data_IF_074032421761
#
_entry.id   IF_074032421761
#
_cell.length_a   1.000
_cell.length_b   1.000
_cell.length_c   1.000
_cell.angle_alpha   90.00
_cell.angle_beta   90.00
_cell.angle_gamma   90.00
#
_symmetry.space_group_name_H-M   'P 1'
#
loop_
_entity.id
_entity.type
_entity.pdbx_description
1 polymer ?
#
# COMPACT_ATOMS: atom_id res chain seq x y z
N UNK A 1 4.51 19.49 2.05
CA UNK A 1 3.49 18.39 1.94
C UNK A 1 3.35 16.76 2.64
N UNK A 2 4.13 16.94 3.74
CA UNK A 2 3.66 15.92 4.97
C UNK A 2 2.05 16.71 5.59
N UNK A 3 1.45 15.39 5.29
CA UNK A 3 0.19 15.79 5.58
C UNK A 3 -0.76 16.71 5.20
N UNK A 4 -0.12 17.05 4.17
CA UNK A 4 -0.71 17.99 3.30
C UNK A 4 -2.16 17.44 2.76
N UNK A 5 -3.36 18.28 2.57
CA UNK A 5 -4.72 18.45 1.83
C UNK A 5 -5.38 17.31 3.18
N UNK A 6 -5.30 17.07 4.11
CA UNK A 6 -5.92 16.14 5.15
C UNK A 6 -7.56 16.18 5.34
N UNK A 7 -8.08 15.36 4.81
CA UNK A 7 -9.71 15.16 5.06
C UNK A 7 -10.28 14.52 6.18
N UNK A 8 -11.41 15.27 6.93
CA UNK A 8 -12.29 14.49 7.80
C UNK A 8 -13.49 13.98 7.67
N UNK A 9 -14.23 12.65 8.19
CA UNK A 9 -15.10 11.92 7.50
C UNK A 9 -16.44 13.24 8.03
N UNK A 10 -17.20 13.16 6.79
CA UNK A 10 -18.46 14.08 7.07
C UNK A 10 -19.49 12.92 7.10
N UNK A 11 -20.15 13.05 8.60
CA UNK A 11 -21.11 12.48 9.33
C UNK A 11 -22.66 13.24 9.18
N UNK A 12 -22.67 14.43 8.95
CA UNK A 12 -23.29 15.56 8.60
C UNK A 12 -24.52 14.87 7.28
N UNK A 13 -24.22 16.53 6.74
CA UNK A 13 -24.57 16.57 5.18
C UNK A 13 -23.57 16.06 4.30
N UNK A 14 -24.13 16.00 3.27
CA UNK A 14 -23.19 15.51 2.08
C UNK A 14 -22.40 17.09 2.20
N UNK A 15 -20.82 16.75 1.66
CA UNK A 15 -19.86 18.09 1.15
C UNK A 15 -20.49 19.13 -0.02
N UNK A 16 -20.86 20.16 0.48
CA UNK A 16 -21.08 20.96 -0.49
C UNK A 16 -20.19 21.55 -2.10
N UNK A 17 -19.23 21.98 -0.99
CA UNK A 17 -18.09 22.47 -1.98
C UNK A 17 -16.87 21.67 -1.79
N UNK A 18 -16.57 21.01 -2.49
CA UNK A 18 -15.22 20.37 -2.97
C UNK A 18 -13.88 20.82 -2.51
N UNK A 19 -12.66 20.25 -1.74
CA UNK A 19 -11.84 20.71 -1.69
C UNK A 19 -10.58 20.42 -2.80
N UNK A 20 -9.85 21.68 -3.18
CA UNK A 20 -9.14 20.89 -3.94
C UNK A 20 -8.01 20.43 -3.82
N UNK A 21 -7.61 19.67 -5.05
CA UNK A 21 -6.78 17.60 -4.46
C UNK A 21 -5.56 17.43 -5.34
N UNK A 22 -5.88 18.70 -6.17
CA UNK A 22 -4.60 18.16 -7.42
C UNK A 22 -3.09 18.84 -7.35
N UNK A 23 -3.44 20.16 -6.45
CA UNK A 23 -1.99 20.40 -5.95
C UNK A 23 -1.24 20.13 -5.22
N UNK A 24 -1.30 18.74 -4.55
CA UNK A 24 -0.58 18.04 -3.66
C UNK A 24 -0.14 17.41 -4.86
N UNK A 25 -0.66 16.47 -5.95
CA UNK A 25 -0.10 15.28 -6.76
C UNK A 25 0.85 16.01 -7.49
N UNK A 26 0.08 17.06 -8.58
CA UNK A 26 0.74 18.09 -9.26
C UNK A 26 2.60 17.99 -8.71
N UNK A 27 2.43 18.34 -7.21
CA UNK A 27 3.93 18.34 -6.87
C UNK A 27 4.75 17.27 -6.44
N UNK A 28 3.93 16.03 -6.53
CA UNK A 28 4.63 14.70 -6.17
C UNK A 28 4.48 14.03 -7.28
N UNK A 29 4.09 14.24 -8.52
CA UNK A 29 4.70 13.70 -9.90
C UNK A 29 5.57 14.62 -10.23
N UNK A 30 5.89 15.61 -9.92
CA UNK A 30 7.41 16.68 -10.60
C UNK A 30 8.31 16.09 -9.59
N UNK A 31 8.27 15.87 -8.48
CA UNK A 31 9.29 15.31 -7.60
C UNK A 31 9.49 13.98 -7.51
N UNK A 32 8.73 13.18 -8.30
CA UNK A 32 8.66 11.20 -7.98
C UNK A 32 10.28 11.05 -8.75
N UNK A 33 10.41 11.94 -9.44
CA UNK A 33 11.96 11.33 -10.33
C UNK A 33 13.26 11.66 -9.07
N UNK A 34 12.80 13.30 -8.64
CA UNK A 34 13.66 13.53 -8.06
C UNK A 34 14.56 12.54 -6.07
N UNK A 35 12.99 11.94 -6.02
CA UNK A 35 12.32 11.20 -5.31
C UNK A 35 13.48 9.96 -5.19
N UNK A 36 13.43 9.47 -6.03
CA UNK A 36 14.06 8.19 -6.85
C UNK A 36 15.41 8.89 -7.05
N UNK A 37 16.05 9.38 -7.12
CA UNK A 37 17.32 9.44 -7.50
C UNK A 37 18.18 9.88 -6.14
N UNK A 38 17.25 10.44 -5.44
CA UNK A 38 17.66 10.88 -4.15
C UNK A 38 17.95 9.27 -3.13
N UNK A 39 17.13 8.71 -2.98
CA UNK A 39 17.17 7.19 -2.65
C UNK A 39 18.32 6.54 -2.95
N UNK A 40 18.29 6.14 -4.18
CA UNK A 40 19.26 5.81 -5.06
C UNK A 40 20.67 6.37 -4.59
N UNK A 41 20.83 7.38 -4.22
CA UNK A 41 22.28 8.25 -4.19
C UNK A 41 22.32 7.61 -2.61
N UNK A 42 21.24 7.75 -1.30
CA UNK A 42 21.50 7.91 -0.43
C UNK A 42 22.01 6.24 -0.06
N UNK A 43 21.36 5.26 -0.98
CA UNK A 43 21.71 3.92 -1.20
C UNK A 43 22.92 3.57 -1.34
N UNK A 44 23.39 4.13 -2.35
CA UNK A 44 25.07 3.98 -2.80
C UNK A 44 26.13 4.49 -2.07
N UNK A 45 25.92 4.90 -0.69
CA UNK A 45 26.95 5.38 0.33
C UNK A 45 27.17 4.91 1.49
N UNK A 46 27.22 4.08 2.70
CA UNK A 46 26.84 4.01 4.05
C UNK A 46 26.69 5.34 4.81
N UNK A 47 27.56 5.95 4.89
CA UNK A 47 27.22 7.55 5.62
C UNK A 47 26.12 8.12 5.42
N UNK A 48 26.27 8.45 3.61
CA UNK A 48 24.64 9.32 3.35
C UNK A 48 23.69 8.52 4.12
N UNK A 49 23.61 7.18 3.64
CA UNK A 49 22.59 6.41 4.00
C UNK A 49 21.99 6.55 5.89
N UNK A 50 23.43 6.29 6.42
CA UNK A 50 22.79 6.82 7.96
C UNK A 50 22.93 7.97 8.18
N UNK A 51 22.80 9.09 7.66
CA UNK A 51 22.51 11.00 7.68
C UNK A 51 21.07 11.43 7.33
N UNK A 52 20.79 10.52 6.36
CA UNK A 52 19.56 10.71 5.44
C UNK A 52 18.94 10.04 6.33
N UNK A 53 18.66 9.02 7.12
CA UNK A 53 17.39 8.37 7.84
C UNK A 53 17.74 8.71 9.03
N UNK A 54 18.65 9.41 9.40
CA UNK A 54 18.81 10.14 10.90
C UNK A 54 17.89 11.37 10.62
N UNK A 55 17.91 11.90 9.68
CA UNK A 55 17.72 13.22 9.25
C UNK A 55 15.79 13.09 9.58
N UNK A 56 15.61 11.93 8.37
CA UNK A 56 13.99 12.19 8.04
C UNK A 56 13.43 11.30 9.62
N UNK A 57 14.27 10.50 10.48
CA UNK A 57 13.76 9.90 11.61
C UNK A 57 13.28 11.17 12.22
N UNK A 58 14.57 12.25 12.56
CA UNK A 58 14.31 13.40 13.04
C UNK A 58 13.00 13.98 12.63
N UNK A 59 12.64 14.67 11.23
CA UNK A 59 11.53 15.09 11.01
C UNK A 59 10.53 14.53 11.33
N UNK A 60 10.40 13.08 10.93
CA UNK A 60 8.95 12.43 11.63
C UNK A 60 8.52 12.87 13.14
N UNK A 61 9.99 12.71 13.73
CA UNK A 61 9.70 13.38 15.23
C UNK A 61 9.64 14.71 15.50
N UNK A 62 9.38 15.11 14.94
CA UNK A 62 9.43 17.12 14.97
C UNK A 62 8.06 16.84 14.20
N UNK A 63 7.80 16.55 13.34
CA UNK A 63 6.39 16.88 12.63
C UNK A 63 5.50 15.74 12.32
N UNK A 64 4.83 14.72 13.55
CA UNK A 64 4.49 13.52 13.01
C UNK A 64 2.58 13.60 12.83
N UNK A 65 2.50 14.85 12.35
CA UNK A 65 1.19 15.30 12.07
C UNK A 65 -0.19 15.22 12.39
N UNK A 66 0.16 14.92 13.40
CA UNK A 66 -1.59 14.90 14.40
C UNK A 66 -1.15 14.57 15.67
N UNK A 67 -1.75 15.18 16.58
CA UNK A 67 -1.16 15.23 18.04
C UNK A 67 -1.60 13.72 18.81
N UNK A 68 -0.46 13.04 19.19
CA UNK A 68 -0.73 11.99 20.26
C UNK A 68 -1.38 11.52 20.59
N UNK A 69 -2.49 11.59 20.74
CA UNK A 69 -3.19 11.54 22.48
C UNK A 69 -2.77 10.40 23.39
N UNK A 70 -3.50 10.30 24.68
CA UNK A 70 -2.50 9.24 25.83
C UNK A 70 -2.81 8.11 25.13
N UNK A 71 -1.56 7.32 25.60
CA UNK A 71 -1.35 5.77 24.86
C UNK A 71 -2.64 5.64 25.68
N UNK A 72 -3.63 4.06 24.66
CA UNK A 72 -4.56 3.52 25.24
C UNK A 72 -3.43 2.01 25.64
N UNK A 73 -4.18 0.87 26.28
CA UNK A 73 -3.71 -0.46 26.30
C UNK A 73 -4.86 -1.02 25.61
N UNK A 74 -4.76 -1.40 24.19
CA UNK A 74 -5.60 -2.50 23.36
C UNK A 74 -4.91 -4.00 23.97
N UNK A 75 -5.97 -4.83 24.64
CA UNK A 75 -6.07 -5.92 24.84
C UNK A 75 -6.73 -7.13 24.18
N UNK A 76 -6.04 -8.22 23.63
CA UNK A 76 -6.83 -9.42 22.65
C UNK A 76 -5.81 -10.40 23.58
N UNK A 77 -7.02 -11.73 23.75
CA UNK A 77 -6.69 -12.85 24.38
C UNK A 77 -5.89 -12.32 25.76
N UNK A 78 -4.60 -12.70 25.88
CA UNK A 78 -3.35 -12.78 26.75
C UNK A 78 -2.65 -11.74 26.67
N UNK A 79 -2.79 -10.83 25.54
CA UNK A 79 -1.68 -9.97 25.12
C UNK A 79 -2.21 -8.79 25.18
N UNK A 80 -1.28 -7.79 25.22
CA UNK A 80 -1.77 -6.33 25.19
C UNK A 80 -0.20 -5.21 24.57
N UNK A 81 -0.98 -4.41 24.15
CA UNK A 81 0.14 -3.72 23.52
C UNK A 81 -0.32 -1.87 23.67
N UNK A 82 0.21 -1.05 23.74
CA UNK A 82 0.40 0.13 24.25
C UNK A 82 -0.16 0.74 23.08
N UNK A 83 -1.14 1.21 22.27
CA UNK A 83 -1.87 1.69 21.22
C UNK A 83 -1.96 3.28 21.06
N UNK A 84 -1.79 3.57 20.29
CA UNK A 84 -1.37 5.11 19.34
C UNK A 84 -3.38 5.96 19.43
N UNK A 85 -3.80 6.76 20.36
CA UNK A 85 -5.23 7.02 20.02
C UNK A 85 -5.11 8.00 19.05
N UNK A 86 -5.62 7.48 17.93
CA UNK A 86 -6.04 8.35 16.41
C UNK A 86 -7.05 7.65 15.79
N UNK A 87 -8.13 8.09 16.01
CA UNK A 87 -9.55 7.57 15.39
C UNK A 87 -9.43 8.25 13.80
N UNK A 88 -9.48 7.62 12.98
CA UNK A 88 -9.88 7.72 11.40
C UNK A 88 -10.96 7.73 11.09
N UNK A 89 -12.09 7.93 11.77
CA UNK A 89 -13.44 7.82 11.87
C UNK A 89 -13.88 9.28 12.37
N UNK A 90 -12.91 10.12 12.94
CA UNK A 90 -13.29 11.57 13.18
C UNK A 90 -12.02 12.19 13.15
N UNK A 91 -10.72 11.84 12.89
CA UNK A 91 -10.10 12.83 12.90
C UNK A 91 -9.45 13.07 11.56
N UNK A 92 -8.24 13.98 11.28
CA UNK A 92 -7.82 14.47 9.99
C UNK A 92 -6.83 13.62 9.56
N UNK A 93 -6.88 12.70 8.00
CA UNK A 93 -6.10 12.02 7.80
C UNK A 93 -5.66 12.51 6.39
N UNK A 94 -4.13 12.10 6.21
CA UNK A 94 -3.79 12.53 4.81
C UNK A 94 -3.02 11.54 4.08
N UNK A 95 -3.36 11.24 2.72
CA UNK A 95 -2.37 10.38 1.70
C UNK A 95 -1.22 11.00 1.26
N UNK A 96 -1.17 12.31 1.79
CA UNK A 96 0.55 12.63 1.23
C UNK A 96 1.39 12.78 2.40
N UNK A 97 2.28 11.45 2.40
CA UNK A 97 3.15 11.39 3.58
C UNK A 97 4.43 11.06 2.64
N UNK A 98 5.04 11.83 2.01
CA UNK A 98 6.45 12.24 1.23
C UNK A 98 7.56 11.45 2.51
N UNK A 99 7.41 12.24 3.68
CA UNK A 99 8.56 11.96 4.59
C UNK A 99 8.38 10.56 5.28
N UNK A 100 7.50 9.76 5.60
CA UNK A 100 7.12 8.59 6.07
C UNK A 100 7.73 7.78 4.95
N UNK A 101 7.49 8.02 3.57
CA UNK A 101 7.24 6.64 1.97
C UNK A 101 9.22 7.00 1.93
N UNK A 102 9.43 8.30 2.36
CA UNK A 102 11.30 8.51 1.61
C UNK A 102 11.68 8.01 3.01
N UNK A 103 11.47 7.31 4.05
CA UNK A 103 11.57 6.76 5.02
C UNK A 103 11.68 4.94 4.61
N UNK A 104 10.75 5.07 4.32
CA UNK A 104 10.40 3.21 3.50
C UNK A 104 11.14 3.36 2.33
N UNK A 105 11.44 4.10 1.51
CA UNK A 105 12.51 4.07 0.21
C UNK A 105 13.65 4.18 0.81
N UNK A 106 14.28 4.32 2.10
CA UNK A 106 15.64 3.71 2.41
C UNK A 106 16.01 2.48 3.21
N UNK A 107 14.65 2.01 4.26
CA UNK A 107 14.53 0.66 4.71
C UNK A 107 15.15 -0.48 3.70
N UNK A 108 14.97 -0.60 2.34
CA UNK A 108 15.30 -1.21 1.75
C UNK A 108 17.75 -1.52 1.57
N UNK A 109 17.55 -0.23 1.43
CA UNK A 109 19.33 0.05 1.56
C UNK A 109 19.84 -0.68 2.81
N UNK A 110 19.64 -0.70 3.75
CA UNK A 110 19.81 -1.10 5.43
C UNK A 110 20.94 -1.82 5.30
N UNK A 111 19.70 -3.32 4.53
CA UNK A 111 20.66 -4.73 4.34
C UNK A 111 22.12 -4.66 3.71
N UNK A 112 22.03 -3.44 2.79
CA UNK A 112 23.17 -3.33 1.66
C UNK A 112 24.44 -2.86 2.43
N UNK A 113 24.18 -2.18 3.23
CA UNK A 113 25.23 -1.50 4.41
C UNK A 113 25.32 -2.12 5.57
N UNK A 114 25.43 -3.70 5.68
CA UNK A 114 24.99 -4.29 7.45
C UNK A 114 24.31 -3.71 7.74
N UNK A 115 23.51 -2.84 8.08
CA UNK A 115 22.71 -1.94 8.68
C UNK A 115 21.22 -2.54 9.43
N UNK A 116 20.99 -2.25 10.44
CA UNK A 116 19.59 -2.42 11.01
C UNK A 116 18.88 -1.37 11.70
N UNK A 117 17.37 -1.15 11.88
CA UNK A 117 16.86 -0.03 12.89
C UNK A 117 17.40 -0.05 14.35
N UNK A 118 17.75 -1.08 14.81
CA UNK A 118 18.49 -1.01 16.29
C UNK A 118 19.92 -0.57 16.15
N UNK A 119 20.40 -0.32 15.24
CA UNK A 119 22.10 -0.62 15.20
C UNK A 119 21.95 1.16 15.75
N UNK A 120 23.31 1.24 16.48
CA UNK A 120 23.85 2.15 17.51
C UNK A 120 23.83 3.70 17.00
N UNK A 121 24.14 3.84 15.56
CA UNK A 121 23.83 4.29 14.54
C UNK A 121 22.59 5.11 14.52
N UNK A 122 21.16 4.52 15.35
CA UNK A 122 20.20 5.35 15.02
C UNK A 122 19.31 5.66 16.32
N UNK A 123 20.01 5.45 17.20
CA UNK A 123 19.37 5.72 18.26
C UNK A 123 20.22 7.01 18.89
N UNK A 124 18.73 7.61 19.05
CA UNK A 124 18.68 9.18 19.44
C UNK A 124 17.47 9.43 20.47
N UNK A 125 17.41 10.51 20.87
CA UNK A 125 16.32 10.65 22.03
C UNK A 125 15.09 11.30 20.84
N UNK A 126 15.22 11.60 19.49
CA UNK A 126 14.51 12.25 18.54
C UNK A 126 13.81 11.34 17.88
N UNK A 127 13.86 10.07 17.80
CA UNK A 127 13.80 8.82 17.35
C UNK A 127 12.13 8.36 17.65
N UNK A 128 11.59 8.88 16.81
CA UNK A 128 9.96 8.02 16.75
C UNK A 128 10.28 6.72 17.19
N UNK A 129 9.14 6.00 17.99
CA UNK A 129 8.72 4.69 18.00
C UNK A 129 8.55 4.20 16.45
N UNK A 130 8.94 2.68 16.48
CA UNK A 130 7.83 2.13 15.04
C UNK A 130 6.55 2.16 14.86
N UNK A 131 5.37 2.02 15.89
CA UNK A 131 3.80 2.63 16.18
C UNK A 131 3.90 3.88 15.75
N UNK A 132 4.89 4.92 16.27
CA UNK A 132 4.61 6.40 15.42
C UNK A 132 4.83 6.24 14.43
N UNK A 133 6.13 5.63 13.61
CA UNK A 133 6.25 5.76 12.21
C UNK A 133 5.31 4.86 11.41
N UNK A 134 4.95 3.97 11.60
CA UNK A 134 3.90 3.22 10.92
C UNK A 134 2.21 3.91 10.87
N UNK A 135 1.95 4.57 11.60
CA UNK A 135 0.83 5.15 12.06
C UNK A 135 0.59 5.94 11.10
N UNK A 136 0.97 7.06 10.76
CA UNK A 136 0.15 7.73 9.63
C UNK A 136 -0.07 6.63 8.17
N UNK A 137 1.07 5.98 7.77
CA UNK A 137 0.39 5.08 6.62
C UNK A 137 -0.74 3.51 6.97
N UNK A 138 -0.72 3.35 8.09
CA UNK A 138 -1.79 2.51 8.84
C UNK A 138 -3.10 3.18 9.04
N UNK A 139 -3.32 4.93 9.02
CA UNK A 139 -4.31 5.65 8.86
C UNK A 139 -4.56 5.97 7.71
N UNK A 140 -3.84 5.85 6.91
CA UNK A 140 -4.00 5.92 5.30
C UNK A 140 -4.86 4.32 4.89
N UNK A 141 -4.13 3.38 5.02
CA UNK A 141 -4.93 1.72 4.59
C UNK A 141 -6.45 2.41 5.43
N UNK A 142 -6.62 2.33 6.67
CA UNK A 142 -7.46 2.54 7.25
C UNK A 142 -8.69 3.42 7.14
N UNK A 143 -8.54 4.53 6.40
CA UNK A 143 -9.10 5.52 5.43
C UNK A 143 -9.82 5.04 4.31
N UNK A 144 -9.03 4.10 3.65
CA UNK A 144 -9.14 3.74 2.30
C UNK A 144 -10.06 2.36 2.81
N UNK A 145 -10.23 1.53 3.63
CA UNK A 145 -10.52 0.38 3.66
C UNK A 145 -12.58 1.07 4.80
N UNK A 146 -12.41 2.17 5.46
CA UNK A 146 -13.48 3.05 5.59
C UNK A 146 -14.59 3.60 4.61
N UNK A 147 -13.51 4.13 3.69
CA UNK A 147 -14.64 4.54 2.58
C UNK A 147 -15.00 3.59 1.62
N UNK A 148 -14.24 1.92 1.48
CA UNK A 148 -14.74 0.86 0.73
C UNK A 148 -15.87 0.51 1.62
N UNK A 149 -15.95 0.31 2.80
CA UNK A 149 -17.09 0.45 3.41
C UNK A 149 -18.22 1.05 3.53
N UNK A 150 -18.16 2.33 2.80
CA UNK A 150 -19.31 3.48 2.03
C UNK A 150 -19.39 4.59 3.51
N UNK A 151 -17.96 4.41 5.17
CA UNK A 151 -18.71 5.25 5.72
C UNK A 151 -18.15 6.91 5.43
N UNK A 152 -17.21 6.91 4.61
CA UNK A 152 -16.35 8.12 4.01
C UNK A 152 -17.81 8.76 2.71
N UNK A 153 -18.61 7.90 2.26
CA UNK A 153 -19.78 8.61 1.13
C UNK A 153 -20.37 9.93 1.24
N UNK A 154 -20.33 10.53 1.76
CA UNK A 154 -20.39 12.37 1.96
C UNK A 154 -19.28 13.33 1.42
N UNK A 155 -18.10 12.58 1.86
CA UNK A 155 -17.06 13.40 1.64
C UNK A 155 -16.76 13.86 0.08
N UNK A 156 -17.57 13.73 -1.14
CA UNK A 156 -17.68 14.09 -1.95
C UNK A 156 -16.56 13.23 -3.45
N UNK A 157 -16.15 13.83 -4.44
CA UNK A 157 -15.54 13.24 -5.33
C UNK A 157 -13.87 13.63 -5.17
N UNK A 158 -13.78 14.68 -4.51
CA UNK A 158 -12.59 15.24 -4.53
C UNK A 158 -11.67 14.25 -3.74
N UNK A 159 -12.50 12.88 -2.65
CA UNK A 159 -11.82 12.07 -1.80
C UNK A 159 -11.52 11.09 -2.86
N UNK A 160 -12.44 10.32 -2.96
CA UNK A 160 -12.19 9.20 -4.58
C UNK A 160 -11.47 9.75 -6.03
N UNK A 161 -10.95 10.82 -6.15
CA UNK A 161 -9.47 11.35 -7.24
C UNK A 161 -8.97 10.98 -6.41
N UNK A 162 -8.59 11.78 -5.08
CA UNK A 162 -7.42 10.85 -4.58
C UNK A 162 -6.97 9.61 -4.59
N UNK A 163 -7.64 8.91 -4.01
CA UNK A 163 -7.91 7.41 -3.69
C UNK A 163 -7.35 6.78 -5.16
N UNK A 164 -8.26 7.57 -6.16
CA UNK A 164 -7.40 6.82 -7.42
C UNK A 164 -6.13 7.37 -7.95
N UNK A 165 -6.11 8.58 -7.92
CA UNK A 165 -4.35 8.62 -7.81
C UNK A 165 -3.49 8.19 -6.93
N UNK A 166 -3.87 7.87 -6.03
CA UNK A 166 -2.88 6.64 -4.95
C UNK A 166 -3.07 5.30 -5.38
N UNK A 167 -3.52 5.09 -5.94
CA UNK A 167 -3.46 3.10 -6.04
C UNK A 167 -2.98 3.59 -7.69
N UNK A 168 -3.80 4.91 -8.87
CA UNK A 168 -2.64 4.91 -10.12
C UNK A 168 -1.01 4.80 -10.10
N UNK A 169 -0.88 3.42 -11.45
CA UNK A 169 0.55 3.63 -12.00
C UNK A 169 1.30 4.46 -11.34
N UNK A 170 0.76 5.50 -12.02
CA UNK A 170 1.81 7.15 -12.14
C UNK A 170 2.45 7.62 -10.42
N UNK A 171 1.14 6.88 -9.51
CA UNK A 171 1.86 8.05 -7.92
C UNK A 171 2.13 6.65 -7.19
N UNK A 172 1.31 5.21 -7.68
CA UNK A 172 1.83 3.73 -6.71
C UNK A 172 2.97 3.43 -5.78
N UNK A 173 4.36 3.63 -6.76
CA UNK A 173 5.24 3.35 -6.46
C UNK A 173 6.16 4.21 -5.42
N UNK A 174 5.19 5.41 -5.28
CA UNK A 174 6.12 6.38 -4.23
C UNK A 174 4.65 6.75 -3.33
N UNK A 175 3.87 5.94 -3.08
CA UNK A 175 2.62 5.96 -2.55
C UNK A 175 2.22 4.69 -1.63
N UNK A 176 1.34 3.60 -2.11
CA UNK A 176 0.90 2.56 -1.66
C UNK A 176 2.16 1.47 -1.53
N UNK A 177 2.78 1.44 -2.66
CA UNK A 177 3.98 0.55 -2.39
C UNK A 177 5.26 0.99 -1.07
N UNK A 178 5.09 2.14 -1.00
CA UNK A 178 6.05 2.59 0.37
C UNK A 178 5.33 2.62 1.53
N UNK A 179 4.07 2.65 1.34
CA UNK A 179 3.48 2.21 2.78
C UNK A 179 3.46 0.71 2.88
N UNK A 180 2.89 0.15 1.92
CA UNK A 180 3.36 -1.43 2.11
C UNK A 180 4.77 -1.77 3.40
N UNK A 181 5.86 -1.00 2.37
CA UNK A 181 7.24 -1.36 2.91
C UNK A 181 7.06 -0.76 4.50
N UNK A 182 7.06 0.38 4.77
CA UNK A 182 6.74 1.19 6.03
C UNK A 182 6.31 -0.01 6.81
N UNK A 183 4.73 -0.95 6.90
CA UNK A 183 4.05 -1.74 6.78
C UNK A 183 4.70 -2.82 7.67
N UNK A 184 5.76 -3.48 6.65
CA UNK A 184 6.44 -4.62 6.41
C UNK A 184 7.45 -4.47 7.42
N UNK A 185 7.90 -2.95 7.60
CA UNK A 185 9.57 -2.86 8.34
C UNK A 185 8.86 -2.75 9.81
N UNK A 186 7.08 -1.88 10.32
CA UNK A 186 6.94 -2.81 11.33
C UNK A 186 6.81 -3.88 11.94
N UNK A 187 6.10 -4.57 10.87
CA UNK A 187 5.85 -6.10 10.78
C UNK A 187 6.77 -6.83 11.08
N UNK A 188 8.14 -6.57 11.08
CA UNK A 188 9.21 -7.40 11.07
C UNK A 188 9.53 -6.94 12.35
N UNK A 189 9.71 -5.44 12.47
CA UNK A 189 10.47 -4.59 13.82
C UNK A 189 9.45 -4.81 15.30
N UNK A 190 8.39 -4.86 15.17
CA UNK A 190 7.69 -4.82 16.58
C UNK A 190 6.91 -6.41 16.79
N UNK A 191 7.06 -6.57 18.43
CA UNK A 191 6.21 -8.00 18.39
C UNK A 191 4.90 -8.52 17.61
N UNK A 192 4.78 -9.65 17.25
CA UNK A 192 3.57 -10.14 16.13
C UNK A 192 2.27 -9.92 16.97
N UNK A 193 2.07 -10.16 18.13
CA UNK A 193 0.89 -10.08 18.96
C UNK A 193 0.75 -8.23 18.88
N UNK A 194 1.72 -7.65 19.25
CA UNK A 194 1.58 -6.37 19.71
C UNK A 194 1.23 -5.71 18.23
N UNK A 195 1.59 -5.99 17.42
CA UNK A 195 1.83 -5.60 15.74
C UNK A 195 0.23 -5.76 15.31
N UNK A 196 -0.35 -6.81 15.81
CA UNK A 196 -1.61 -7.49 15.80
C UNK A 196 -2.82 -6.43 16.22
N UNK A 197 -2.84 -6.31 17.11
CA UNK A 197 -3.19 -5.39 18.18
C UNK A 197 -3.58 -4.16 17.46
N UNK A 198 -1.86 -3.66 17.47
CA UNK A 198 -2.13 -2.52 16.53
C UNK A 198 -2.90 -2.35 15.03
N UNK A 199 -2.70 -2.95 14.33
CA UNK A 199 -3.85 -3.03 13.34
C UNK A 199 -5.40 -2.98 13.33
N UNK A 200 -5.17 -4.31 14.62
CA UNK A 200 -6.80 -4.31 14.88
C UNK A 200 -7.69 -3.10 15.74
N UNK A 201 -6.63 -2.56 16.58
CA UNK A 201 -7.09 -1.43 16.96
C UNK A 201 -7.54 -0.38 16.18
N UNK A 202 -6.71 -0.05 15.02
CA UNK A 202 -6.64 1.02 14.14
C UNK A 202 -7.97 1.30 13.41
N UNK A 203 -8.00 -0.59 12.95
CA UNK A 203 -9.61 -0.91 12.39
C UNK A 203 -11.00 -0.72 12.88
N UNK A 204 -10.54 -0.40 14.49
CA UNK A 204 -11.80 -0.24 15.61
C UNK A 204 -12.43 -2.27 15.39
N UNK A 205 -11.25 -2.90 15.27
CA UNK A 205 -11.89 -4.25 15.49
C UNK A 205 -11.65 -5.36 16.73
N UNK A 206 -10.87 -4.56 17.64
CA UNK A 206 -10.41 -5.65 18.48
C UNK A 206 -11.56 -6.55 19.15
N UNK A 207 -12.89 -5.22 19.36
CA UNK A 207 -14.31 -6.26 19.98
C UNK A 207 -14.46 -7.42 18.93
N UNK A 208 -14.41 -7.39 17.71
CA UNK A 208 -14.80 -8.52 16.56
C UNK A 208 -14.08 -9.54 17.26
N UNK A 209 -12.29 -8.82 16.85
CA UNK A 209 -11.76 -10.67 17.39
C UNK A 209 -11.42 -10.66 18.69
N UNK A 210 -12.50 -10.22 19.54
CA UNK A 210 -12.41 -10.90 20.80
C UNK A 210 -13.15 -12.11 20.56
N UNK A 211 -12.71 -13.50 21.65
CA UNK A 211 -13.58 -14.54 22.08
C UNK A 211 -15.05 -14.66 22.45
N UNK A 212 -15.62 -13.72 23.18
CA UNK A 212 -16.63 -13.23 23.17
C UNK A 212 -17.56 -12.60 22.70
N UNK A 213 -17.11 -12.12 20.89
CA UNK A 213 -18.15 -11.53 19.62
C UNK A 213 -19.33 -11.94 19.90
N UNK A 214 -19.36 -13.24 19.58
CA UNK A 214 -20.54 -13.93 19.24
C UNK A 214 -21.47 -13.65 20.46
N UNK A 215 -21.47 -13.97 21.82
CA UNK A 215 -22.41 -13.46 23.02
C UNK A 215 -23.17 -12.12 22.89
N UNK A 216 -22.07 -11.14 22.82
CA UNK A 216 -22.32 -9.63 22.68
C UNK A 216 -22.93 -9.04 21.40
N UNK A 217 -22.56 -9.95 20.15
CA UNK A 217 -22.98 -9.27 18.83
C UNK A 217 -24.82 -8.83 18.37
N UNK A 218 -25.40 -9.55 19.57
CA UNK A 218 -26.84 -9.14 19.17
C UNK A 218 -27.54 -7.83 19.77
N UNK A 219 -26.85 -7.55 20.52
CA UNK A 219 -26.95 -5.69 20.81
C UNK A 219 -26.17 -4.82 19.39
N UNK A 220 -25.54 -5.62 18.26
CA UNK A 220 -24.91 -4.48 17.26
C UNK A 220 -25.35 -4.83 16.00
N UNK A 221 -26.59 -5.13 15.49
CA UNK A 221 -26.97 -5.22 14.14
C UNK A 221 -26.77 -3.68 13.26
N UNK A 222 -26.83 -2.97 14.11
CA UNK A 222 -26.47 -1.41 12.82
C UNK A 222 -24.58 -1.82 12.49
N UNK A 223 -25.22 -1.57 11.27
CA UNK A 223 -23.56 -1.88 10.93
C UNK A 223 -22.81 -3.22 10.58
N UNK A 224 -23.40 -4.21 10.24
CA UNK A 224 -23.07 -5.25 9.88
C UNK A 224 -22.62 -5.38 8.97
N UNK A 225 -22.96 -4.97 7.60
CA UNK A 225 -22.28 -5.09 6.42
C UNK A 225 -21.22 -4.13 6.06
N UNK A 226 -20.94 -2.72 6.92
CA UNK A 226 -19.20 -2.02 7.15
C UNK A 226 -18.81 -2.83 7.76
N UNK A 227 -19.03 -3.27 9.16
CA UNK A 227 -17.92 -4.69 10.14
C UNK A 227 -17.41 -5.88 9.01
N UNK A 228 -18.16 -5.84 8.62
CA UNK A 228 -17.92 -6.93 7.10
C UNK A 228 -16.25 -6.78 6.34
N UNK A 229 -17.52 -5.73 5.78
CA UNK A 229 -15.95 -4.74 4.75
C UNK A 229 -14.43 -4.39 5.26
N UNK A 230 -14.60 -3.77 6.27
CA UNK A 230 -13.42 -3.82 7.26
C UNK A 230 -12.90 -4.83 7.41
N UNK A 231 -13.17 -5.84 7.84
CA UNK A 231 -12.51 -7.09 8.77
C UNK A 231 -11.85 -8.15 7.32
N UNK A 232 -12.86 -7.47 6.02
CA UNK A 232 -12.27 -8.33 4.21
C UNK A 232 -10.96 -7.32 4.08
N UNK A 233 -11.16 -5.90 4.43
CA UNK A 233 -10.11 -4.59 4.30
C UNK A 233 -9.03 -5.05 5.25
N UNK A 234 -9.09 -5.33 6.33
CA UNK A 234 -7.72 -5.93 7.54
C UNK A 234 -7.52 -7.09 6.92
N UNK A 235 -8.24 -8.51 6.90
CA UNK A 235 -7.44 -9.34 6.41
C UNK A 235 -6.51 -9.40 5.07
N UNK A 236 -6.88 -8.38 4.19
CA UNK A 236 -6.50 -8.43 2.87
C UNK A 236 -5.45 -7.69 3.00
N UNK A 237 -5.51 -6.49 3.90
CA UNK A 237 -3.65 -5.83 4.41
C UNK A 237 -2.87 -6.25 5.29
N UNK A 238 -3.44 -7.44 5.74
CA UNK A 238 -2.69 -8.45 6.10
C UNK A 238 -2.26 -9.65 5.11
N UNK A 239 -2.68 -9.85 4.13
CA UNK A 239 -2.27 -10.42 3.01
C UNK A 239 -1.22 -10.12 2.08
N UNK A 240 -1.87 -8.99 2.15
CA UNK A 240 -0.77 -8.35 1.30
C UNK A 240 0.64 -7.60 2.39
N UNK A 241 0.92 -7.19 3.45
CA UNK A 241 2.03 -7.05 3.83
C UNK A 241 2.68 -8.34 4.16
N UNK A 242 1.83 -9.84 4.28
CA UNK A 242 2.98 -10.96 4.73
C UNK A 242 2.93 -11.71 3.11
N UNK A 243 2.61 -11.26 1.85
CA UNK A 243 2.64 -11.98 0.99
C UNK A 243 3.19 -11.44 0.15
N UNK A 244 3.15 -9.69 -0.46
CA UNK A 244 3.54 -8.77 -1.10
C UNK A 244 5.22 -9.01 -1.24
N UNK A 245 6.14 -9.47 -1.48
CA UNK A 245 7.14 -9.23 -1.10
C UNK A 245 8.20 -9.55 -2.23
N UNK A 246 7.89 -8.91 -3.57
CA UNK A 246 8.44 -8.79 -4.70
C UNK A 246 8.94 -7.00 -5.08
N UNK A 247 9.60 -6.83 -4.05
CA UNK A 247 10.49 -5.30 -4.19
C UNK A 247 12.00 -5.63 -3.49
N UNK A 248 12.79 -5.07 -4.12
CA UNK A 248 14.65 -5.29 -4.12
C UNK A 248 14.25 -5.40 -2.59
N UNK A 249 15.24 -5.41 -1.62
CA UNK A 249 15.78 -5.25 -0.67
C UNK A 249 14.31 -5.93 0.88
N UNK A 250 13.37 -6.13 -0.06
CA UNK A 250 12.38 -6.68 1.03
C UNK A 250 12.18 -8.23 0.67
N UNK A 251 12.10 -8.55 -0.34
CA UNK A 251 12.25 -10.24 -0.66
C UNK A 251 13.70 -10.45 -1.73
N UNK A 252 13.80 -12.13 -1.54
CA UNK A 252 14.98 -12.13 -2.05
C UNK A 252 14.51 -12.61 -3.60
N UNK A 253 14.16 -11.15 -4.23
CA UNK A 253 14.08 -11.22 -5.86
C UNK A 253 14.99 -10.20 -6.38
N UNK A 254 14.98 -10.78 -7.74
CA UNK A 254 15.40 -9.58 -9.02
C UNK A 254 14.52 -8.54 -9.66
N UNK A 255 15.26 -7.68 -10.25
CA UNK A 255 14.64 -6.66 -10.86
C UNK A 255 13.32 -6.97 -12.25
N UNK A 256 13.67 -8.24 -12.64
CA UNK A 256 13.50 -9.42 -13.76
C UNK A 256 11.91 -10.15 -12.82
N UNK A 257 12.21 -10.53 -11.66
CA UNK A 257 11.24 -11.15 -10.69
C UNK A 257 10.06 -10.20 -10.46
N UNK A 258 9.97 -8.76 -10.13
CA UNK A 258 9.46 -8.06 -9.93
C UNK A 258 8.53 -8.09 -11.21
N UNK A 259 9.17 -7.42 -12.29
CA UNK A 259 8.47 -6.97 -13.72
C UNK A 259 7.86 -8.21 -14.23
N UNK A 260 8.46 -9.42 -14.71
CA UNK A 260 7.60 -10.40 -14.25
C UNK A 260 6.43 -11.27 -13.93
N UNK A 261 6.17 -10.82 -12.45
CA UNK A 261 5.28 -10.55 -11.09
C UNK A 261 4.16 -9.66 -11.99
N UNK A 262 4.49 -8.45 -11.85
CA UNK A 262 3.54 -7.17 -12.55
C UNK A 262 2.90 -7.66 -13.97
N UNK A 263 3.72 -8.45 -14.85
CA UNK A 263 2.70 -9.13 -16.01
C UNK A 263 2.33 -9.72 -16.00
N UNK A 264 2.76 -10.61 -15.42
CA UNK A 264 1.92 -12.18 -15.43
C UNK A 264 0.67 -11.90 -15.09
N UNK A 265 0.67 -10.86 -13.74
CA UNK A 265 -0.87 -10.41 -12.91
C UNK A 265 -1.67 -9.66 -13.97
N UNK A 266 -1.65 -8.81 -14.75
CA UNK A 266 -1.78 -8.10 -16.27
C UNK A 266 -2.38 -8.70 -16.73
N UNK A 267 -1.75 -9.94 -17.37
CA UNK A 267 -2.18 -11.04 -18.07
C UNK A 267 -3.20 -12.17 -17.80
N UNK A 268 -3.32 -12.22 -16.30
CA UNK A 268 -4.10 -13.10 -15.51
C UNK A 268 -5.61 -12.80 -16.12
N UNK A 269 -5.92 -11.08 -15.88
CA UNK A 269 -7.24 -10.58 -16.29
C UNK A 269 -7.78 -10.29 -17.94
N UNK A 270 -6.19 -10.49 -18.65
CA UNK A 270 -7.01 -10.57 -19.64
C UNK A 270 -5.37 -10.52 -21.13
N UNK A 271 -5.73 -10.74 -22.12
CA UNK A 271 -4.67 -11.08 -23.18
C UNK A 271 -4.13 -9.32 -23.27
N UNK A 272 -3.18 -8.81 -23.59
CA UNK A 272 -2.93 -7.68 -23.82
C UNK A 272 -2.16 -7.18 -24.83
N UNK A 273 -2.20 -5.86 -25.46
CA UNK A 273 -1.20 -5.27 -26.69
C UNK A 273 0.33 -4.80 -25.95
N UNK A 274 1.38 -4.78 -26.55
CA UNK A 274 2.16 -4.13 -25.86
C UNK A 274 2.11 -2.35 -25.36
N UNK A 275 1.19 -1.89 -26.21
CA UNK A 275 1.04 -0.58 -25.83
C UNK A 275 0.08 -0.59 -23.95
N UNK A 276 -0.88 -1.74 -24.52
CA UNK A 276 -1.68 -1.78 -23.05
C UNK A 276 -0.52 -1.63 -21.81
N UNK A 277 0.44 -3.24 -21.72
CA UNK A 277 1.02 -3.23 -20.98
C UNK A 277 2.06 -2.53 -20.13
N UNK A 278 2.49 -1.74 -21.61
CA UNK A 278 3.32 -0.77 -21.30
C UNK A 278 3.03 0.67 -20.40
N UNK A 279 1.08 0.57 -20.69
CA UNK A 279 0.63 1.75 -19.49
C UNK A 279 0.56 1.46 -18.09
N UNK A 280 0.03 0.09 -18.04
CA UNK A 280 0.05 -0.48 -16.61
C UNK A 280 1.29 -0.83 -15.82
N UNK A 281 2.32 -0.74 -16.30
CA UNK A 281 3.99 -0.56 -15.31
C UNK A 281 4.19 0.84 -15.21
N UNK A 282 4.68 0.87 -13.92
CA UNK A 282 5.63 2.27 -13.89
C UNK A 282 6.26 3.09 -14.63
N UNK A 283 6.38 4.62 -14.56
CA UNK A 283 7.27 4.79 -15.40
C UNK A 283 8.83 5.16 -15.17
N UNK A 284 9.24 4.28 -14.14
CA UNK A 284 10.37 4.23 -13.89
C UNK A 284 11.75 3.63 -14.74
N UNK A 285 12.08 4.42 -15.97
CA UNK A 285 12.98 4.22 -16.59
C UNK A 285 14.23 3.63 -16.68
N UNK A 286 13.70 2.26 -16.82
CA UNK A 286 14.74 0.85 -17.73
C UNK A 286 13.46 0.51 -18.49
N UNK A 287 13.58 -0.65 -19.34
CA UNK A 287 13.12 -2.08 -19.80
C UNK A 287 11.86 -1.76 -20.74
N UNK A 288 12.61 -0.92 -21.65
CA UNK A 288 11.38 -1.53 -23.46
C UNK A 288 12.31 -2.69 -23.32
N UNK A 289 13.50 -2.64 -23.68
CA UNK A 289 13.75 -3.97 -24.49
C UNK A 289 14.24 -5.33 -23.46
N UNK A 290 14.17 -4.88 -21.68
CA UNK A 290 14.20 -6.09 -20.83
C UNK A 290 12.58 -6.43 -20.47
N UNK A 291 11.60 -5.33 -20.73
CA UNK A 291 10.23 -5.51 -20.62
C UNK A 291 9.78 -6.55 -21.88
N UNK A 292 10.27 -6.29 -23.18
CA UNK A 292 10.22 -7.44 -24.06
C UNK A 292 10.72 -8.54 -23.99
N UNK A 293 12.46 -8.70 -23.58
CA UNK A 293 12.94 -10.27 -22.69
C UNK A 293 12.04 -10.94 -22.23
N UNK A 294 11.41 -10.33 -20.89
CA UNK A 294 10.83 -10.47 -19.64
C UNK A 294 9.29 -11.18 -20.57
N UNK A 295 8.79 -10.59 -21.02
CA UNK A 295 7.43 -11.02 -22.15
C UNK A 295 7.68 -12.12 -22.76
N UNK A 296 8.93 -12.38 -23.85
CA UNK A 296 9.15 -13.34 -24.59
C UNK A 296 9.35 -14.33 -23.27
N UNK A 297 9.53 -14.54 -22.00
CA UNK A 297 9.76 -15.60 -20.96
C UNK A 297 8.16 -16.38 -20.63
N UNK A 298 7.11 -15.24 -20.45
CA UNK A 298 6.00 -15.16 -19.67
C UNK A 298 4.80 -15.58 -20.54
N UNK A 299 4.87 -14.68 -22.28
CA UNK A 299 3.70 -14.62 -22.68
C UNK A 299 3.77 -15.59 -24.20
N UNK A 300 3.22 -15.74 -25.30
CA UNK A 300 2.89 -15.93 -26.40
C UNK A 300 2.38 -14.84 -27.06
N UNK A 301 2.76 -14.30 -28.20
CA UNK A 301 2.05 -13.57 -29.07
C UNK A 301 1.04 -13.96 -29.82
N UNK A 302 -0.30 -13.18 -30.13
CA UNK A 302 -1.37 -13.67 -30.84
C UNK A 302 -1.21 -12.52 -31.92
N UNK A 303 -0.74 -13.13 -33.00
CA UNK A 303 -1.01 -11.88 -34.25
C UNK A 303 -2.46 -11.62 -34.39
N UNK A 304 -2.59 -10.91 -34.61
CA UNK A 304 -4.17 -10.17 -35.22
C UNK A 304 -4.44 -10.79 -36.22
N UNK A 305 -6.17 -11.19 -36.18
CA UNK A 305 -6.74 -12.47 -36.86
C UNK A 305 -6.82 -11.04 -37.96
N UNK A 306 -6.46 -11.77 -39.69
CA UNK A 306 -6.84 -11.11 -40.63
C UNK A 306 -8.09 -10.70 -40.82
N UNK A 307 -8.83 -10.74 -40.18
CA UNK A 307 -10.48 -10.66 -40.33
C UNK A 307 -10.85 -9.38 -39.59
N UNK A 308 -10.27 -9.43 -38.67
CA UNK A 308 -10.70 -8.42 -37.65
C UNK A 308 -10.01 -7.37 -37.38
N UNK A 309 -9.20 -7.33 -37.94
CA UNK A 309 -8.45 -5.86 -38.23
C UNK A 309 -7.70 -5.59 -36.68
N UNK A 310 -7.65 -5.92 -35.71
CA UNK A 310 -6.97 -6.18 -34.15
C UNK A 310 -5.78 -5.92 -34.77
N UNK A 311 -5.08 -5.11 -32.81
CA UNK A 311 -3.88 -5.46 -32.61
C UNK A 311 -3.50 -6.44 -32.35
N UNK A 312 -2.11 -7.15 -32.39
CA UNK A 312 -1.44 -8.17 -31.57
C UNK A 312 -1.49 -8.48 -30.25
N UNK A 313 -1.50 -9.61 -30.00
CA UNK A 313 -2.07 -9.23 -27.94
C UNK A 313 -0.94 -10.41 -27.68
N UNK A 314 -0.25 -10.42 -26.48
CA UNK A 314 0.09 -11.02 -25.42
C UNK A 314 -0.85 -11.83 -24.72
N UNK A 315 -0.84 -13.25 -24.74
CA UNK A 315 -0.87 -14.61 -23.81
C UNK A 315 -0.27 -14.49 -22.65
N UNK A 316 -0.71 -15.00 -21.68
CA UNK A 316 0.10 -15.80 -20.79
C UNK A 316 0.29 -17.14 -20.90
N UNK A 317 1.48 -17.48 -21.11
CA UNK A 317 1.63 -19.54 -21.14
C UNK A 317 0.97 -19.70 -20.14
N UNK A 318 0.56 -21.18 -20.28
CA UNK A 318 -0.29 -22.07 -19.33
C UNK A 318 0.35 -22.60 -18.34
N UNK A 319 1.40 -22.62 -18.33
CA UNK A 319 2.33 -23.28 -16.97
C UNK A 319 2.39 -21.81 -15.83
N UNK A 320 2.04 -20.82 -16.45
CA UNK A 320 2.38 -19.45 -15.41
C UNK A 320 0.54 -19.22 -14.62
N UNK A 321 -0.35 -20.16 -15.24
CA UNK A 321 -1.24 -19.58 -14.80
C UNK A 321 -1.92 -20.11 -12.95
N UNK A 322 -1.13 -20.64 -12.99
CA UNK A 322 -0.53 -20.95 -11.04
C UNK A 322 -0.19 -20.19 -10.52
N UNK A 323 0.71 -18.73 -10.85
CA UNK A 323 0.97 -17.49 -10.65
C UNK A 323 -0.04 -16.38 -10.30
N UNK A 324 -1.30 -16.88 -10.43
CA UNK A 324 -2.34 -16.17 -10.34
C UNK A 324 -2.79 -15.62 -8.78
N UNK A 325 -2.73 -14.54 -8.02
CA UNK A 325 -3.30 -13.97 -7.51
C UNK A 325 -4.21 -12.91 -6.96
N UNK A 326 -5.51 -13.98 -6.35
CA UNK A 326 -6.68 -12.69 -6.13
C UNK A 326 -6.42 -12.19 -5.10
N UNK A 327 -5.37 -11.70 -4.33
CA UNK A 327 -5.34 -10.52 -3.69
C UNK A 327 -3.74 -9.87 -4.43
N UNK A 328 -3.68 -9.73 -5.42
CA UNK A 328 -2.54 -9.31 -6.26
C UNK A 328 -3.12 -7.26 -5.70
N UNK A 329 -2.19 -6.88 -4.91
CA UNK A 329 -2.31 -5.86 -4.03
C UNK A 329 -2.62 -4.34 -5.18
N UNK A 330 -2.35 -4.65 -6.51
CA UNK A 330 -2.18 -3.53 -7.42
C UNK A 330 -3.23 -3.47 -8.13
N UNK A 331 -4.30 -4.59 -8.04
CA UNK A 331 -5.53 -4.55 -8.86
C UNK A 331 -6.82 -4.10 -8.12
N UNK A 332 -7.45 -3.23 -8.99
CA UNK A 332 -8.65 -2.04 -8.97
C UNK A 332 -9.69 -3.26 -8.24
N UNK A 333 -10.90 -3.15 -7.24
CA UNK A 333 -11.75 -4.12 -7.73
C UNK A 333 -12.34 -4.61 -8.90
N UNK A 334 -12.33 -3.85 -9.75
CA UNK A 334 -13.12 -3.86 -11.59
C UNK A 334 -11.84 -5.33 -11.87
N UNK A 335 -10.46 -5.13 -11.39
CA UNK A 335 -9.88 -6.36 -12.24
C UNK A 335 -9.66 -7.44 -11.53
N UNK A 336 -9.69 -7.60 -10.40
CA UNK A 336 -10.02 -8.50 -9.66
C UNK A 336 -11.39 -9.26 -9.55
N UNK A 337 -12.09 -8.42 -10.26
CA UNK A 337 -14.07 -9.16 -10.56
C UNK A 337 -13.38 -10.21 -12.13
N UNK A 338 -12.52 -9.15 -12.74
CA UNK A 338 -12.43 -9.88 -14.08
C UNK A 338 -11.52 -10.85 -14.18
N UNK A 339 -10.67 -10.52 -13.34
CA UNK A 339 -9.08 -11.28 -13.31
C UNK A 339 -9.79 -12.69 -12.68
N UNK A 340 -10.56 -12.80 -11.65
CA UNK A 340 -11.59 -14.00 -11.07
C UNK A 340 -12.64 -14.87 -12.40
N UNK A 341 -13.44 -13.69 -13.18
CA UNK A 341 -14.22 -14.55 -14.22
C UNK A 341 -13.56 -15.01 -15.12
N UNK A 342 -12.04 -14.72 -15.84
CA UNK A 342 -10.88 -15.23 -16.39
C UNK A 342 -10.82 -16.63 -16.03
N UNK A 343 -10.03 -16.62 -14.68
CA UNK A 343 -9.73 -17.94 -14.27
C UNK A 343 -10.69 -19.10 -13.93
N UNK A 344 -12.03 -18.43 -13.45
CA UNK A 344 -13.18 -19.51 -13.72
C UNK A 344 -13.24 -20.26 -15.46
N UNK A 345 -13.43 -19.09 -16.17
CA UNK A 345 -13.49 -19.86 -17.70
C UNK A 345 -12.39 -20.72 -18.01
N UNK A 346 -10.51 -20.79 -17.63
CA UNK A 346 -9.90 -20.96 -18.10
C UNK A 346 -9.39 -22.45 -16.98
N UNK A 347 -10.09 -22.30 -15.51
CA UNK A 347 -10.59 -24.00 -15.21
C UNK A 347 -11.52 -24.73 -16.22
N UNK A 348 -12.38 -24.74 -16.68
CA UNK A 348 -13.62 -25.36 -17.55
C UNK A 348 -13.12 -25.84 -18.76
N UNK A 349 -12.11 -25.20 -18.99
CA UNK A 349 -11.06 -25.79 -20.30
C UNK A 349 -10.16 -26.79 -20.26
#
# INVERSE_FOLDING_TARGET
MQCMDSVVRQVGQHMEYEPEWESAFNLHIRLSPVISLALQWCGSDQIVLIKAFRLVLRRLYEQPGHEIGPPQVGELADHSATCLQYDVSSEPVSIHLPLSRFLAGLFPYLEMHDLHFQCAEFINHTKPTLEQIIEPVLATQVMIAQVHSGMWKRNGYSLLNQLYFYHNVKCRSEMLDRDIILLQAGASLIESNEFLIHVLNKFNLLRWASPDFDVNAVKYFEDESIRQTLVEEFLGLLITIIGERYVLGVGQVTADDILKKEIIQQLCIKPLSHSELSKTLSDDTYLETEMERVIQDIADFKKPSQISGGKGVYELKPHLYSEYNVFFYHYTKEEVSNSEETQRKRRKL
#
